data_IF_743710864483
#
_entry.id   IF_743710864483
#
_cell.length_a   1.000
_cell.length_b   1.000
_cell.length_c   1.000
_cell.angle_alpha   90.00
_cell.angle_beta   90.00
_cell.angle_gamma   90.00
#
_symmetry.space_group_name_H-M   'P 1'
#
loop_
_entity.id
_entity.type
_entity.pdbx_description
1 polymer ?
#
# COMPACT_ATOMS: atom_id res chain seq x y z
N UNK A 1 -1.36 29.85 1.90
CA UNK A 1 -0.54 28.68 1.82
C UNK A 1 0.38 28.41 0.25
N UNK A 2 1.22 28.00 0.15
CA UNK A 2 2.02 27.95 -1.38
C UNK A 2 1.05 26.44 -1.53
N UNK A 3 0.57 25.61 -2.40
CA UNK A 3 0.33 24.40 -3.19
C UNK A 3 1.36 23.96 -2.95
N UNK A 4 1.96 23.05 -2.12
CA UNK A 4 2.81 21.46 -2.70
C UNK A 4 2.54 20.80 -3.32
N UNK A 5 3.24 21.23 -4.52
CA UNK A 5 3.27 20.15 -5.17
C UNK A 5 4.33 18.98 -5.39
N UNK A 6 3.84 17.87 -4.90
CA UNK A 6 4.25 16.24 -4.62
C UNK A 6 5.11 15.84 -6.06
N UNK A 7 4.77 16.06 -6.93
CA UNK A 7 5.34 15.70 -8.15
C UNK A 7 6.63 16.33 -8.76
N UNK A 8 6.60 17.73 -7.90
CA UNK A 8 8.19 18.31 -8.19
C UNK A 8 9.08 17.99 -7.65
N UNK A 9 9.09 16.79 -6.46
CA UNK A 9 9.47 16.64 -5.89
C UNK A 9 10.90 15.76 -5.98
N UNK A 10 12.03 15.54 -5.70
CA UNK A 10 13.30 14.40 -5.86
C UNK A 10 12.29 13.16 -5.84
N UNK A 11 12.97 12.35 -6.44
CA UNK A 11 12.19 10.86 -6.40
C UNK A 11 13.01 10.54 -5.12
N UNK A 12 14.19 10.45 -4.38
CA UNK A 12 14.76 10.15 -3.34
C UNK A 12 14.02 10.57 -2.14
N UNK A 13 12.83 12.41 -1.96
CA UNK A 13 12.32 12.63 -1.47
C UNK A 13 10.52 11.90 -1.28
N UNK A 14 10.61 11.29 -2.56
CA UNK A 14 9.08 10.81 -2.86
C UNK A 14 9.09 9.43 -1.94
N UNK A 15 10.50 9.08 -2.04
CA UNK A 15 10.99 7.76 -1.37
C UNK A 15 10.74 7.64 0.03
N UNK A 16 11.48 8.29 0.46
CA UNK A 16 10.91 8.69 2.41
C UNK A 16 9.84 8.64 2.28
N UNK A 17 8.87 9.80 2.28
CA UNK A 17 8.05 9.86 2.31
C UNK A 17 7.21 8.63 2.42
N UNK A 18 7.28 7.88 1.01
CA UNK A 18 5.94 6.94 1.22
C UNK A 18 6.75 5.32 2.41
N UNK A 19 8.22 5.51 2.59
CA UNK A 19 8.84 4.95 2.94
C UNK A 19 8.18 4.78 5.26
N UNK A 20 7.82 5.99 5.09
CA UNK A 20 7.14 6.76 6.55
C UNK A 20 5.77 5.93 6.44
N UNK A 21 5.12 6.28 5.10
CA UNK A 21 3.72 5.95 5.40
C UNK A 21 3.47 4.38 5.56
N UNK A 22 4.38 3.59 4.77
CA UNK A 22 4.81 2.18 4.46
C UNK A 22 4.99 1.36 6.25
N UNK A 23 5.72 2.37 7.05
CA UNK A 23 6.18 2.07 8.29
C UNK A 23 4.78 2.82 9.28
N UNK A 24 3.71 3.37 8.91
CA UNK A 24 2.80 3.63 10.35
C UNK A 24 1.55 2.88 9.92
N UNK A 25 0.92 2.32 8.56
CA UNK A 25 0.02 1.43 8.43
C UNK A 25 -0.67 1.12 6.59
N UNK A 26 -0.73 -0.46 6.40
CA UNK A 26 -0.85 -0.46 5.13
C UNK A 26 -2.14 -0.07 4.46
N UNK A 27 -2.80 0.07 5.43
CA UNK A 27 -4.08 1.39 4.90
C UNK A 27 -3.23 2.65 3.99
N UNK A 28 -3.04 3.20 4.59
CA UNK A 28 -2.22 4.62 4.53
C UNK A 28 -1.00 3.92 2.90
N UNK A 29 -0.51 3.48 3.22
CA UNK A 29 0.70 2.40 2.24
C UNK A 29 -0.30 2.50 0.61
N UNK A 30 -1.25 1.87 1.38
CA UNK A 30 -2.40 1.29 -0.38
C UNK A 30 -3.05 2.59 -0.77
N UNK A 31 -3.62 3.74 0.05
CA UNK A 31 -4.47 4.83 -0.04
C UNK A 31 -3.33 5.51 -0.89
N UNK A 32 -2.11 6.17 -0.26
CA UNK A 32 -0.67 6.82 -1.20
C UNK A 32 -0.79 6.25 -2.22
N UNK A 33 -0.51 4.89 -2.61
CA UNK A 33 -0.41 4.53 -4.00
C UNK A 33 -1.42 4.85 -5.17
N UNK A 34 -2.71 4.47 -4.26
CA UNK A 34 -3.77 4.98 -5.38
C UNK A 34 -4.03 6.21 -5.69
N UNK A 35 -3.55 7.01 -4.98
CA UNK A 35 -3.98 8.98 -4.66
C UNK A 35 -2.54 9.43 -5.72
N UNK A 36 -1.24 8.65 -5.93
CA UNK A 36 0.00 9.21 -6.55
C UNK A 36 0.79 8.14 -7.58
N UNK A 37 0.26 8.51 -8.55
CA UNK A 37 1.35 7.62 -9.69
C UNK A 37 2.81 7.64 -9.23
N UNK A 38 3.51 8.12 -8.74
CA UNK A 38 5.10 8.13 -8.66
C UNK A 38 5.15 7.34 -7.15
N UNK A 39 3.85 7.04 -6.55
CA UNK A 39 4.15 6.25 -4.90
C UNK A 39 3.32 5.10 -5.56
N UNK A 40 2.72 5.12 -6.65
CA UNK A 40 2.71 3.62 -7.09
C UNK A 40 3.58 3.23 -7.46
N UNK A 41 4.89 3.53 -8.65
CA UNK A 41 5.50 3.45 -9.44
C UNK A 41 6.63 2.99 -8.34
N UNK A 42 7.00 3.65 -7.35
CA UNK A 42 7.72 3.47 -6.01
C UNK A 42 7.79 2.23 -5.26
N UNK A 43 6.24 1.93 -5.39
CA UNK A 43 5.54 1.01 -4.54
C UNK A 43 5.70 -0.63 -5.14
N UNK A 44 6.00 -0.22 -6.11
CA UNK A 44 6.46 -1.40 -7.35
C UNK A 44 7.70 -1.89 -7.54
N UNK A 45 8.86 -1.36 -6.94
CA UNK A 45 10.39 -2.16 -6.77
C UNK A 45 10.47 -2.70 -5.79
N UNK A 46 10.84 -3.89 -6.02
CA UNK A 46 11.51 -5.06 -4.69
C UNK A 46 12.09 -3.67 -3.99
N UNK A 47 13.65 -3.17 -3.95
CA UNK A 47 13.64 -2.56 -3.26
C UNK A 47 13.27 -1.53 -2.38
N UNK A 48 12.22 -1.16 -2.57
CA UNK A 48 11.88 -0.34 -1.91
C UNK A 48 11.11 -1.11 -0.56
N UNK A 49 10.64 -2.73 -0.34
CA UNK A 49 10.54 -3.33 0.20
C UNK A 49 12.08 -3.90 1.29
N UNK A 50 13.05 -3.87 0.65
CA UNK A 50 13.80 -4.54 1.23
C UNK A 50 14.94 -3.17 2.23
N UNK A 51 14.09 -2.24 1.40
CA UNK A 51 15.11 -0.93 2.01
C UNK A 51 14.28 0.22 2.98
N UNK A 52 12.90 -0.35 3.22
CA UNK A 52 12.16 0.18 4.19
C UNK A 52 12.33 -0.73 5.42
N UNK A 53 12.51 -0.01 6.62
CA UNK A 53 12.28 -0.66 7.68
C UNK A 53 10.69 -0.99 8.22
N UNK A 54 10.20 -1.85 7.11
CA UNK A 54 8.79 -2.26 6.94
C UNK A 54 8.04 -2.87 8.14
N UNK A 55 7.32 -2.00 8.80
CA UNK A 55 6.73 -2.61 10.66
C UNK A 55 6.82 -3.86 10.07
N UNK A 56 6.64 -4.67 11.78
CA UNK A 56 6.53 -5.51 11.84
C UNK A 56 5.66 -6.57 10.79
N UNK A 57 5.77 -7.41 10.07
CA UNK A 57 5.59 -8.60 8.62
C UNK A 57 3.95 -9.14 9.65
N UNK A 58 4.26 -9.35 10.92
CA UNK A 58 2.84 -9.82 11.30
C UNK A 58 1.46 -8.50 11.55
N UNK A 59 1.70 -7.70 11.81
CA UNK A 59 1.21 -6.74 11.98
C UNK A 59 0.62 -6.01 10.45
N UNK A 60 1.16 -6.04 9.54
CA UNK A 60 1.21 -5.84 8.15
C UNK A 60 -0.07 -7.39 7.90
N UNK A 61 0.57 -8.32 8.19
CA UNK A 61 -0.57 -9.43 7.94
C UNK A 61 -1.56 -9.24 8.54
N UNK A 62 -1.72 -8.47 9.60
CA UNK A 62 -3.18 -8.96 10.46
C UNK A 62 -4.17 -7.55 9.92
N UNK A 63 -3.34 -6.17 9.33
CA UNK A 63 -4.29 -5.50 8.54
C UNK A 63 -4.42 -6.07 7.11
N UNK A 64 -4.01 -6.74 6.44
CA UNK A 64 -4.18 -7.13 5.22
C UNK A 64 -5.30 -7.99 5.41
N UNK A 65 -5.17 -8.64 6.35
CA UNK A 65 -6.57 -10.24 6.92
C UNK A 65 -7.53 -9.32 7.34
N UNK A 66 -7.35 -7.88 8.36
CA UNK A 66 -9.01 -6.90 8.60
C UNK A 66 -9.11 -6.26 7.37
N UNK A 67 -8.42 -5.99 6.16
CA UNK A 67 -8.92 -5.54 5.06
C UNK A 67 -9.94 -6.38 4.33
N UNK A 68 -9.06 -7.69 4.26
CA UNK A 68 -9.57 -8.90 3.56
C UNK A 68 -11.18 -8.95 3.87
N UNK A 69 -11.21 -9.05 5.10
CA UNK A 69 -12.56 -9.36 5.39
C UNK A 69 -13.58 -8.05 6.08
N UNK A 70 -13.44 -7.01 6.29
CA UNK A 70 -14.30 -5.75 5.29
C UNK A 70 -14.48 -5.97 3.88
N UNK A 71 -13.86 -6.23 3.08
CA UNK A 71 -13.73 -6.61 1.69
C UNK A 71 -14.86 -7.10 1.28
N UNK A 72 -15.08 -8.39 2.20
CA UNK A 72 -15.91 -9.55 1.96
C UNK A 72 -17.56 -8.84 2.64
N UNK A 73 -17.38 -8.24 3.60
CA UNK A 73 -18.39 -7.86 4.68
C UNK A 73 -18.98 -6.45 3.26
N UNK A 74 -18.19 -5.53 3.07
CA UNK A 74 -18.47 -4.39 1.71
C UNK A 74 -19.31 -5.31 0.55
N UNK A 75 -19.05 -6.57 0.23
CA UNK A 75 -19.31 -6.94 -0.97
C UNK A 75 -20.83 -7.57 -0.99
N UNK A 76 -21.02 -7.98 0.28
CA UNK A 76 -21.89 -8.88 0.74
C UNK A 76 -23.33 -8.00 1.04
N UNK A 77 -22.52 -6.72 1.46
CA UNK A 77 -24.08 -5.53 1.87
C UNK A 77 -24.21 -4.79 0.42
N UNK A 78 -23.32 -4.90 -1.11
CA UNK A 78 -23.65 -4.34 -2.08
C UNK A 78 -23.14 -3.32 -1.68
N UNK A 79 -22.18 -2.47 -0.88
CA UNK A 79 -21.58 -1.44 -0.96
C UNK A 79 -20.17 -1.01 -2.31
N UNK A 80 -20.31 0.44 -2.95
CA UNK A 80 -18.96 0.14 -3.95
C UNK A 80 -17.79 0.25 -3.00
N UNK A 81 -17.87 0.55 -1.98
CA UNK A 81 -16.32 0.61 -1.29
C UNK A 81 -15.56 -1.08 -1.36
N UNK A 82 -16.02 -1.87 -1.41
CA UNK A 82 -15.22 -3.09 -2.00
C UNK A 82 -14.61 -2.98 -3.11
N UNK A 83 -14.71 -2.54 -4.16
CA UNK A 83 -14.18 -1.97 -5.35
C UNK A 83 -13.21 -1.01 -4.93
N UNK A 84 -12.71 -0.08 -3.79
CA UNK A 84 -11.71 0.96 -3.22
C UNK A 84 -10.92 -0.08 -2.58
N UNK A 85 -11.51 -0.86 -1.78
CA UNK A 85 -10.56 -1.89 -0.96
C UNK A 85 -9.78 -2.66 -1.89
N UNK A 86 -10.20 -3.56 -2.94
CA UNK A 86 -9.87 -4.45 -4.34
C UNK A 86 -8.66 -3.23 -4.61
N UNK A 87 -8.98 -2.11 -4.92
CA UNK A 87 -8.00 -1.49 -5.31
C UNK A 87 -6.05 -1.24 -4.55
N UNK A 88 -6.85 -1.15 -3.31
CA UNK A 88 -5.44 -0.90 -2.11
C UNK A 88 -4.95 -2.16 -1.77
N UNK A 89 -5.96 -3.36 -2.06
CA UNK A 89 -5.39 -5.00 -1.56
C UNK A 89 -4.52 -5.18 -3.34
N UNK A 90 -4.69 -5.12 -4.43
CA UNK A 90 -4.14 -5.07 -5.46
C UNK A 90 -3.01 -4.42 -5.48
N UNK A 91 -3.18 -2.80 -5.12
CA UNK A 91 -1.82 -2.34 -5.12
C UNK A 91 -0.95 -2.46 -3.81
N UNK A 92 -1.10 -2.38 -2.48
CA UNK A 92 -0.31 -2.87 -1.40
C UNK A 92 0.55 -4.12 -1.98
N UNK A 93 -0.09 -5.28 -2.50
CA UNK A 93 0.33 -6.53 -2.78
C UNK A 93 0.33 -7.10 -4.37
N UNK A 94 0.31 -5.83 -5.43
CA UNK A 94 0.55 -6.36 -6.87
C UNK A 94 2.14 -6.11 -6.94
N UNK A 95 2.83 -6.08 -5.84
CA UNK A 95 4.59 -6.45 -6.29
C UNK A 95 4.31 -8.03 -6.06
N UNK A 96 4.31 -8.40 -7.11
CA UNK A 96 4.75 -10.38 -7.20
C UNK A 96 6.17 -10.35 -6.88
N UNK A 97 5.86 -10.16 -5.36
CA UNK A 97 6.85 -10.73 -4.34
C UNK A 97 6.00 -12.78 -4.73
N UNK A 98 6.60 -13.30 -5.96
CA UNK A 98 5.89 -14.00 -6.49
C UNK A 98 6.46 -15.18 -5.67
N UNK A 99 7.64 -14.97 -4.58
CA UNK A 99 7.80 -15.66 -3.45
C UNK A 99 7.94 -15.50 -1.96
N UNK A 100 7.58 -14.02 -1.83
CA UNK A 100 7.46 -13.41 -0.35
C UNK A 100 6.03 -13.14 0.32
N UNK A 101 5.04 -13.37 -0.64
CA UNK A 101 3.87 -14.14 0.29
C UNK A 101 2.85 -14.88 -0.30
N UNK A 102 3.57 -15.72 -1.42
CA UNK A 102 2.93 -16.94 -1.67
C UNK A 102 3.20 -17.94 -1.05
N UNK A 103 3.63 -17.79 0.45
CA UNK A 103 3.81 -18.78 1.81
C UNK A 103 2.90 -18.31 2.47
N UNK A 104 1.69 -17.49 2.50
CA UNK A 104 0.61 -17.56 3.30
C UNK A 104 -0.74 -18.36 2.54
N UNK A 105 -0.85 -18.70 1.58
CA UNK A 105 -1.99 -19.57 1.41
C UNK A 105 -2.06 -20.82 1.31
#
# INVERSE_FOLDING_TARGET
MSNFNLASLPLSMLHKILSKVATSHLRDFGSARISFSGFNQIGREEYFYRSADLFNLNDWIDEANALKTFRLRCYQAGLLWAKYVDGMLNLAFSVDARGFFSQLS
#
